data_IF_936178938428
#
_entry.id   IF_936178938428
#
_cell.length_a   1.000
_cell.length_b   1.000
_cell.length_c   1.000
_cell.angle_alpha   90.00
_cell.angle_beta   90.00
_cell.angle_gamma   90.00
#
_symmetry.space_group_name_H-M   'P 1'
#
loop_
_entity.id
_entity.type
_entity.pdbx_description
1 polymer ?
#
# COMPACT_ATOMS: atom_id res chain seq x y z
N UNK A 1 -13.09 7.82 18.94
CA UNK A 1 -13.74 6.11 18.10
C UNK A 1 -15.00 6.70 16.98
N UNK A 2 -14.84 6.28 15.58
CA UNK A 2 -15.71 7.28 15.29
C UNK A 2 -15.35 8.51 14.43
N UNK A 3 -13.98 8.81 13.18
CA UNK A 3 -15.01 8.08 11.82
C UNK A 3 -13.76 8.49 10.79
N UNK A 4 -12.78 7.37 10.56
CA UNK A 4 -12.30 7.67 9.51
C UNK A 4 -12.37 6.98 8.30
N UNK A 5 -13.50 7.66 7.61
CA UNK A 5 -13.91 6.75 6.24
C UNK A 5 -13.95 8.89 5.68
N UNK A 6 -13.12 8.65 4.58
CA UNK A 6 -13.30 9.59 3.48
C UNK A 6 -11.55 10.03 3.41
N UNK A 7 -11.24 9.44 2.43
CA UNK A 7 -10.13 9.54 1.27
C UNK A 7 -9.73 8.53 0.65
N UNK A 8 -10.31 7.95 -0.39
CA UNK A 8 -9.29 7.02 -1.12
C UNK A 8 -8.97 7.49 -2.34
N UNK A 9 -8.02 8.01 -2.44
CA UNK A 9 -7.19 8.07 -4.11
C UNK A 9 -7.66 9.78 -4.22
N UNK A 10 -6.73 10.91 -3.92
CA UNK A 10 -6.51 11.99 -4.67
C UNK A 10 -5.31 11.15 -6.16
N UNK A 11 -5.83 10.60 -6.62
CA UNK A 11 -4.48 10.20 -8.34
C UNK A 11 -5.29 10.79 -9.31
N UNK A 12 -5.69 11.74 -9.15
CA UNK A 12 -6.02 12.65 -10.60
C UNK A 12 -5.24 13.58 -10.78
N UNK A 13 -4.54 13.25 -11.89
CA UNK A 13 -3.26 13.86 -12.48
C UNK A 13 -3.89 15.41 -12.55
N UNK A 14 -2.78 16.41 -12.20
CA UNK A 14 -3.12 18.05 -12.87
C UNK A 14 -2.66 17.84 -14.27
N UNK A 15 -3.73 18.03 -15.25
CA UNK A 15 -3.39 18.56 -16.35
C UNK A 15 -4.42 19.78 -16.51
N UNK A 16 -4.06 21.33 -16.58
CA UNK A 16 -4.33 22.14 -17.27
C UNK A 16 -3.81 21.74 -18.48
N UNK A 17 -5.17 21.71 -19.49
CA UNK A 17 -4.97 21.35 -21.30
C UNK A 17 -6.11 22.31 -21.26
N UNK A 18 -6.27 22.92 -22.26
CA UNK A 18 -7.20 23.73 -23.25
C UNK A 18 -8.15 23.20 -23.82
N UNK A 19 -9.43 23.09 -24.22
CA UNK A 19 -10.21 22.23 -25.14
C UNK A 19 -9.66 22.19 -26.39
N UNK A 20 -10.32 20.53 -26.47
CA UNK A 20 -10.53 19.89 -27.53
C UNK A 20 -11.91 19.61 -28.07
N UNK A 21 -12.32 19.66 -28.93
CA UNK A 21 -13.58 19.30 -29.59
C UNK A 21 -14.40 18.15 -29.28
N UNK A 22 -15.55 18.26 -29.11
CA UNK A 22 -16.69 17.06 -28.98
C UNK A 22 -16.05 15.53 -30.12
N UNK A 23 -15.66 15.10 -29.52
CA UNK A 23 -15.77 13.31 -29.78
C UNK A 23 -16.73 12.23 -28.96
N UNK A 24 -18.08 12.14 -29.31
CA UNK A 24 -18.98 11.18 -28.78
C UNK A 24 -17.96 10.16 -28.37
N UNK A 25 -17.76 9.89 -26.86
CA UNK A 25 -17.59 8.91 -26.24
C UNK A 25 -18.85 8.01 -26.29
N UNK A 26 -18.89 7.24 -27.24
CA UNK A 26 -19.97 6.35 -27.40
C UNK A 26 -19.66 4.57 -26.30
N UNK A 27 -20.70 4.81 -25.38
CA UNK A 27 -20.41 4.26 -24.37
C UNK A 27 -20.75 2.87 -24.17
N UNK A 28 -21.58 2.68 -25.48
CA UNK A 28 -21.52 1.02 -25.96
C UNK A 28 -21.37 -0.22 -26.08
N UNK A 29 -20.04 0.10 -26.40
CA UNK A 29 -19.17 -0.81 -27.02
C UNK A 29 -18.82 -2.03 -26.14
N UNK A 30 -19.65 -3.22 -25.53
CA UNK A 30 -19.53 -4.21 -25.06
C UNK A 30 -18.76 -5.59 -25.41
N UNK A 31 -17.56 -5.18 -26.14
CA UNK A 31 -16.38 -6.41 -26.76
C UNK A 31 -15.19 -5.64 -26.06
N UNK A 32 -15.05 -5.24 -25.09
CA UNK A 32 -13.71 -4.93 -24.45
C UNK A 32 -13.29 -5.48 -23.07
N UNK A 33 -12.07 -6.14 -23.58
CA UNK A 33 -11.95 -7.59 -22.86
C UNK A 33 -11.56 -7.14 -21.17
N UNK A 34 -11.68 -8.07 -20.14
CA UNK A 34 -11.51 -7.30 -18.83
C UNK A 34 -10.82 -6.78 -18.42
N UNK A 35 -10.58 -5.54 -18.38
CA UNK A 35 -9.45 -4.69 -17.67
C UNK A 35 -8.84 -5.20 -16.52
N UNK A 36 -9.33 -5.84 -15.57
CA UNK A 36 -9.44 -6.32 -14.28
C UNK A 36 -9.52 -7.69 -13.87
N UNK A 37 -8.46 -8.54 -13.66
CA UNK A 37 -9.27 -10.01 -12.70
C UNK A 37 -8.19 -10.31 -11.47
N UNK A 38 -8.91 -10.28 -10.46
CA UNK A 38 -8.31 -10.97 -9.03
C UNK A 38 -8.80 -12.30 -9.14
N UNK A 39 -7.79 -13.39 -8.04
CA UNK A 39 -8.11 -14.51 -7.73
C UNK A 39 -7.99 -14.61 -6.27
N UNK A 40 -8.77 -15.44 -5.86
CA UNK A 40 -8.62 -15.75 -4.14
C UNK A 40 -8.75 -16.99 -3.67
N UNK A 41 -8.05 -17.57 -2.94
CA UNK A 41 -8.37 -18.76 -2.27
C UNK A 41 -8.42 -18.73 -0.48
N UNK A 42 -9.59 -19.47 0.04
CA UNK A 42 -10.07 -19.60 1.36
C UNK A 42 -9.16 -20.80 1.65
N UNK A 43 -7.55 -20.59 2.03
CA UNK A 43 -6.36 -21.59 2.57
C UNK A 43 -7.49 -23.26 3.31
N UNK A 44 -8.59 -22.44 4.39
CA UNK A 44 -9.04 -23.61 5.42
C UNK A 44 -9.97 -24.22 4.38
N UNK A 45 -11.02 -23.88 3.39
CA UNK A 45 -12.20 -24.74 2.90
C UNK A 45 -11.79 -24.77 1.37
N UNK A 46 -10.57 -24.16 0.80
CA UNK A 46 -10.19 -24.75 -0.40
C UNK A 46 -11.48 -23.88 -1.34
N UNK A 47 -12.21 -22.86 -0.75
CA UNK A 47 -12.93 -22.31 -1.37
C UNK A 47 -12.31 -21.28 -2.73
N UNK A 48 -12.54 -21.13 -3.75
CA UNK A 48 -12.19 -19.73 -4.38
C UNK A 48 -13.04 -18.98 -4.85
N UNK A 49 -12.62 -17.73 -5.25
CA UNK A 49 -12.93 -16.20 -5.74
C UNK A 49 -12.55 -15.66 -6.82
N UNK A 50 -13.92 -15.25 -7.40
CA UNK A 50 -12.92 -14.68 -8.24
C UNK A 50 -13.71 -12.84 -8.69
N UNK A 51 -12.48 -11.68 -8.34
CA UNK A 51 -13.33 -10.60 -8.35
C UNK A 51 -12.69 -10.11 -10.11
N UNK A 52 -13.79 -9.37 -10.69
CA UNK A 52 -13.44 -9.16 -11.76
C UNK A 52 -14.12 -7.52 -12.53
N UNK A 53 -13.48 -6.53 -12.96
CA UNK A 53 -14.07 -5.27 -13.58
C UNK A 53 -13.95 -5.01 -14.93
N UNK A 54 -14.62 -5.21 -15.81
CA UNK A 54 -15.02 -4.48 -17.25
C UNK A 54 -14.63 -2.88 -16.91
N UNK A 55 -14.58 -1.72 -16.51
CA UNK A 55 -14.46 -0.62 -16.52
C UNK A 55 -15.07 -0.14 -16.00
N UNK A 56 -16.79 -0.72 -16.35
CA UNK A 56 -18.06 -0.55 -15.42
C UNK A 56 -18.87 -0.92 -14.64
N UNK A 57 -18.34 -2.11 -13.88
CA UNK A 57 -19.12 -3.40 -13.50
C UNK A 57 -18.23 -3.91 -12.67
N UNK A 58 -18.22 -3.86 -10.97
CA UNK A 58 -17.44 -5.15 -10.48
C UNK A 58 -18.33 -6.37 -10.31
N UNK A 59 -17.41 -7.64 -10.48
CA UNK A 59 -18.32 -8.92 -10.53
C UNK A 59 -17.66 -9.83 -9.39
N UNK A 60 -18.42 -10.01 -8.54
CA UNK A 60 -17.59 -11.34 -7.87
C UNK A 60 -18.17 -12.92 -7.81
N UNK A 61 -17.37 -13.72 -8.49
CA UNK A 61 -18.26 -15.08 -8.50
C UNK A 61 -17.69 -15.90 -7.20
N UNK A 62 -18.61 -16.54 -6.42
CA UNK A 62 -18.28 -17.43 -5.44
C UNK A 62 -19.20 -18.28 -5.57
N UNK A 63 -18.69 -19.59 -4.99
CA UNK A 63 -19.33 -20.97 -5.44
C UNK A 63 -20.41 -21.04 -6.29
N UNK A 64 -20.43 -20.45 -7.66
CA UNK A 64 -21.00 -20.39 -8.61
C UNK A 64 -22.38 -19.22 -8.57
N UNK A 65 -22.53 -18.56 -7.15
CA UNK A 65 -22.75 -17.24 -7.40
C UNK A 65 -22.34 -16.30 -8.24
N UNK A 66 -22.70 -15.34 -8.27
CA UNK A 66 -22.25 -13.99 -8.85
C UNK A 66 -23.12 -13.00 -8.39
N UNK A 67 -22.13 -11.60 -7.31
CA UNK A 67 -22.87 -10.79 -7.05
C UNK A 67 -22.02 -9.88 -7.95
N UNK A 68 -23.38 -8.83 -8.68
CA UNK A 68 -22.64 -7.68 -9.40
C UNK A 68 -22.71 -6.05 -9.33
N UNK A 69 -22.15 -5.68 -9.38
CA UNK A 69 -22.50 -4.24 -8.42
C UNK A 69 -21.49 -3.43 -9.48
N UNK A 70 -22.43 -2.41 -9.84
CA UNK A 70 -22.26 -0.83 -10.70
C UNK A 70 -21.86 0.44 -9.96
N UNK A 71 -21.56 1.07 -10.53
CA UNK A 71 -21.51 2.83 -9.68
C UNK A 71 -22.57 2.68 -9.03
N UNK A 72 -22.27 2.95 -7.42
CA UNK A 72 -23.98 4.01 -6.96
C UNK A 72 -24.54 5.48 -8.02
N UNK A 73 -25.47 5.36 -8.20
CA UNK A 73 -25.72 7.19 -9.39
C UNK A 73 -25.37 8.03 -8.19
N UNK A 74 -24.14 8.45 -9.01
CA UNK A 74 -23.23 9.81 -8.07
C UNK A 74 -24.57 11.12 -8.32
N UNK A 75 -25.09 11.61 -7.24
CA UNK A 75 -25.73 13.13 -6.87
C UNK A 75 -24.36 13.60 -6.28
N UNK A 76 -24.01 14.28 -7.43
CA UNK A 76 -23.05 15.65 -7.20
C UNK A 76 -23.84 16.25 -6.29
N UNK A 77 -24.84 16.57 -6.35
CA UNK A 77 -25.42 18.05 -4.98
C UNK A 77 -25.72 17.64 -3.49
N UNK A 78 -25.78 15.69 -3.42
CA UNK A 78 -25.86 15.31 -2.03
C UNK A 78 -24.44 15.21 -1.51
N UNK A 79 -23.32 14.83 -2.83
CA UNK A 79 -21.99 14.25 -1.93
C UNK A 79 -21.34 15.78 -1.65
N UNK A 80 -21.76 17.12 -2.20
CA UNK A 80 -21.84 18.22 -2.03
C UNK A 80 -21.90 18.75 -0.86
N UNK A 81 -23.32 18.79 -0.72
CA UNK A 81 -23.91 19.26 0.92
C UNK A 81 -22.85 18.08 2.07
N UNK A 82 -22.68 17.32 2.05
CA UNK A 82 -22.12 15.88 2.97
C UNK A 82 -20.46 16.86 2.97
N UNK A 83 -19.88 17.21 1.86
CA UNK A 83 -18.50 17.45 1.95
C UNK A 83 -18.53 18.95 2.62
N UNK A 84 -19.33 20.19 2.34
CA UNK A 84 -19.97 21.01 3.25
C UNK A 84 -20.27 21.01 4.76
N UNK A 85 -20.83 19.49 5.13
CA UNK A 85 -21.58 19.43 6.27
C UNK A 85 -19.92 18.81 7.22
N UNK A 86 -18.99 17.96 6.35
CA UNK A 86 -18.01 17.50 7.25
C UNK A 86 -16.75 19.11 7.31
N UNK A 87 -16.63 19.82 6.41
CA UNK A 87 -15.90 20.75 6.31
C UNK A 87 -16.78 21.39 7.43
N UNK A 88 -17.75 21.94 7.74
CA UNK A 88 -18.48 22.94 9.00
C UNK A 88 -18.05 22.61 10.20
N UNK A 89 -17.87 21.09 10.44
CA UNK A 89 -17.44 20.29 11.57
C UNK A 89 -16.21 20.30 11.68
N UNK A 90 -15.64 20.11 10.76
CA UNK A 90 -14.30 19.45 10.86
C UNK A 90 -12.94 19.93 10.33
N UNK A 91 -13.42 20.94 9.55
CA UNK A 91 -12.22 21.80 9.14
C UNK A 91 -11.15 22.10 10.07
N UNK A 92 -9.48 21.83 9.38
CA UNK A 92 -8.63 21.63 10.01
C UNK A 92 -7.45 22.46 9.18
N UNK A 93 -5.81 22.33 9.50
CA UNK A 93 -4.85 23.85 9.02
C UNK A 93 -4.77 22.87 7.78
N UNK A 94 -4.29 21.42 7.62
CA UNK A 94 -4.15 20.93 6.32
C UNK A 94 -5.12 21.11 5.07
N UNK A 95 -6.01 21.49 5.59
CA UNK A 95 -7.37 21.60 4.55
C UNK A 95 -7.27 23.08 3.99
N UNK A 96 -7.20 23.95 5.32
CA UNK A 96 -6.58 25.70 5.03
C UNK A 96 -5.55 25.47 4.03
N UNK A 97 -4.55 25.07 4.14
CA UNK A 97 -3.16 25.23 3.55
C UNK A 97 -3.73 24.72 2.25
N UNK A 98 -4.08 23.58 1.90
CA UNK A 98 -4.43 22.83 0.46
C UNK A 98 -5.08 23.51 -0.19
N UNK A 99 -6.01 23.96 0.06
CA UNK A 99 -7.06 25.31 -0.93
C UNK A 99 -6.13 26.54 -0.56
N UNK A 100 -5.39 26.80 -0.40
CA UNK A 100 -4.73 28.41 -0.55
C UNK A 100 -3.23 27.79 -1.21
N UNK A 101 -2.86 26.84 -1.26
CA UNK A 101 -1.69 26.32 -2.85
C UNK A 101 -2.90 26.05 -3.68
N UNK A 102 -3.62 25.36 -3.79
CA UNK A 102 -5.06 25.07 -4.84
C UNK A 102 -5.28 26.58 -5.46
N UNK A 103 -5.47 27.72 -4.52
CA UNK A 103 -5.60 28.97 -4.81
C UNK A 103 -4.50 29.86 -5.68
N UNK A 104 -3.70 29.73 -5.41
CA UNK A 104 -1.74 30.25 -5.64
C UNK A 104 -1.45 29.78 -6.89
N UNK A 105 -1.97 28.30 -6.97
CA UNK A 105 -1.40 27.47 -8.50
C UNK A 105 -2.10 28.08 -9.63
N UNK A 106 -3.54 28.28 -9.66
CA UNK A 106 -4.86 28.62 -10.14
C UNK A 106 -4.72 29.96 -10.81
N UNK A 107 -3.81 30.98 -9.77
CA UNK A 107 -3.92 32.55 -10.19
C UNK A 107 -2.91 32.83 -10.65
N UNK A 108 -2.03 32.22 -10.43
CA UNK A 108 -0.35 32.43 -10.72
C UNK A 108 0.51 32.84 -9.85
N UNK A 109 0.07 33.73 -8.86
CA UNK A 109 0.79 34.46 -7.53
C UNK A 109 -0.03 34.06 -6.30
N UNK A 110 0.90 34.58 -5.50
CA UNK A 110 0.20 34.81 -4.14
C UNK A 110 -0.10 35.92 -3.85
N UNK A 111 0.17 37.05 -4.01
CA UNK A 111 -0.67 38.23 -4.22
C UNK A 111 -2.45 38.45 -4.86
N UNK A 112 -2.40 37.81 -5.99
CA UNK A 112 -3.74 37.47 -6.32
C UNK A 112 -4.49 36.55 -5.70
N UNK A 113 -4.07 35.40 -5.28
CA UNK A 113 -4.53 34.33 -4.19
C UNK A 113 -4.70 35.09 -3.01
N UNK A 114 -4.24 35.79 -2.52
CA UNK A 114 -4.53 36.47 -1.19
C UNK A 114 -5.73 37.24 -1.40
N UNK A 115 -5.64 38.43 -2.42
CA UNK A 115 -6.26 39.02 -3.23
C UNK A 115 -8.24 38.46 -2.70
N UNK A 116 -8.12 37.12 -3.38
CA UNK A 116 -9.35 36.34 -3.81
C UNK A 116 -9.64 35.97 -2.60
N UNK A 117 -8.72 35.47 -1.50
CA UNK A 117 -8.85 34.61 -0.38
C UNK A 117 -9.60 35.78 0.66
N UNK A 118 -9.41 36.96 0.56
CA UNK A 118 -10.17 37.71 1.51
C UNK A 118 -10.59 38.08 0.59
N UNK A 119 -11.58 38.18 -0.70
CA UNK A 119 -12.61 38.69 -1.52
C UNK A 119 -13.85 37.59 -1.05
N UNK A 120 -13.24 36.36 -0.89
CA UNK A 120 -13.91 35.38 -0.40
C UNK A 120 -14.10 35.43 1.47
N UNK A 121 -14.33 36.45 1.73
CA UNK A 121 -14.20 36.39 2.90
C UNK A 121 -13.70 36.12 4.06
N UNK A 122 -12.16 34.81 3.74
CA UNK A 122 -11.81 34.53 5.02
C UNK A 122 -10.79 35.22 5.09
N UNK A 123 -10.15 35.80 6.78
CA UNK A 123 -10.00 36.65 7.68
C UNK A 123 -7.78 36.85 6.61
N UNK A 124 -7.65 37.94 6.79
CA UNK A 124 -6.07 38.25 6.74
C UNK A 124 -5.28 37.38 7.89
N UNK A 125 -6.26 37.54 9.18
CA UNK A 125 -4.96 36.72 9.76
C UNK A 125 -4.79 34.91 9.68
N UNK A 126 -5.90 34.39 8.86
CA UNK A 126 -5.60 33.11 8.67
C UNK A 126 -4.48 32.89 7.47
N UNK A 127 -4.55 33.55 6.36
CA UNK A 127 -3.68 33.79 5.34
C UNK A 127 -1.97 34.12 6.03
N UNK A 128 -1.88 35.02 6.96
CA UNK A 128 -0.53 35.67 8.04
C UNK A 128 -0.29 34.17 8.47
N UNK A 129 -1.48 33.13 9.26
CA UNK A 129 -1.24 32.17 10.36
C UNK A 129 -0.37 31.23 9.31
N UNK A 130 -0.88 30.66 7.74
CA UNK A 130 -0.35 29.67 7.05
C UNK A 130 0.75 30.15 6.61
N UNK A 131 1.09 31.37 6.30
CA UNK A 131 2.55 31.99 5.89
C UNK A 131 3.60 31.72 7.06
N UNK A 132 3.00 32.19 8.20
CA UNK A 132 4.01 31.49 9.26
C UNK A 132 4.37 29.96 9.05
N UNK A 133 3.25 29.43 9.66
CA UNK A 133 3.41 28.20 9.30
C UNK A 133 4.42 27.08 8.05
N UNK A 134 4.36 27.55 7.25
CA UNK A 134 5.00 27.33 5.94
C UNK A 134 6.70 27.82 5.98
N UNK A 135 6.53 28.83 6.62
CA UNK A 135 7.98 29.52 7.12
C UNK A 135 8.80 28.65 8.53
N UNK A 136 7.88 28.75 9.41
CA UNK A 136 8.61 27.54 10.37
C UNK A 136 8.86 26.01 10.11
N UNK A 137 7.93 25.62 9.04
CA UNK A 137 8.51 24.09 8.74
C UNK A 137 9.32 24.34 7.35
N UNK A 138 10.66 25.23 6.96
CA UNK A 138 11.47 25.42 6.49
C UNK A 138 11.08 25.25 5.01
N UNK A 139 9.70 25.10 4.88
CA UNK A 139 9.54 24.77 3.26
C UNK A 139 9.49 25.98 2.35
N UNK A 140 9.91 25.97 1.23
CA UNK A 140 9.84 26.98 -0.35
C UNK A 140 8.54 26.87 -0.51
N UNK A 141 8.49 27.60 -1.69
CA UNK A 141 6.95 27.47 -2.39
C UNK A 141 6.92 26.28 -3.37
N UNK A 142 7.91 25.91 -3.46
CA UNK A 142 7.96 24.16 -4.71
C UNK A 142 8.00 23.18 -4.01
N UNK A 143 7.62 23.07 -3.03
CA UNK A 143 7.49 21.73 -2.14
C UNK A 143 5.97 21.16 -2.02
N UNK A 144 6.02 19.64 -3.07
CA UNK A 144 4.97 19.30 -3.02
C UNK A 144 3.55 19.76 -1.66
N UNK A 145 2.30 19.70 -2.44
CA UNK A 145 1.25 19.96 -1.63
C UNK A 145 0.90 18.86 -0.65
N UNK A 146 1.20 17.41 -0.37
CA UNK A 146 0.58 16.44 -0.26
C UNK A 146 0.95 16.07 0.99
N UNK A 147 2.71 16.94 1.58
CA UNK A 147 3.63 15.59 2.65
C UNK A 147 2.99 16.77 4.13
N UNK A 148 2.04 16.16 4.73
CA UNK A 148 1.68 16.70 5.74
C UNK A 148 2.15 15.53 7.10
N UNK A 149 3.17 15.41 7.84
CA UNK A 149 3.59 14.62 8.67
C UNK A 149 3.16 14.38 9.43
N UNK A 150 2.66 12.93 9.71
CA UNK A 150 1.40 12.36 10.73
C UNK A 150 1.71 12.95 12.46
N UNK A 151 2.56 13.33 12.45
CA UNK A 151 3.37 13.65 14.15
C UNK A 151 3.06 15.06 14.00
N UNK A 152 1.78 15.77 13.78
CA UNK A 152 1.49 16.98 14.66
C UNK A 152 1.11 16.80 16.18
N UNK A 153 1.80 16.30 16.43
CA UNK A 153 1.75 16.52 17.95
C UNK A 153 2.34 18.14 18.41
N UNK A 154 1.67 18.38 19.99
CA UNK A 154 2.00 19.71 20.56
C UNK A 154 3.02 20.44 21.31
N UNK A 155 4.54 20.32 20.10
CA UNK A 155 5.31 20.60 20.35
C UNK A 155 5.77 22.18 19.75
N UNK A 156 5.03 22.55 18.85
CA UNK A 156 5.14 23.83 17.83
C UNK A 156 4.32 24.99 18.29
N UNK A 157 3.59 24.77 18.97
CA UNK A 157 2.48 25.64 19.11
C UNK A 157 1.71 25.59 20.91
N UNK A 158 1.67 26.72 21.49
CA UNK A 158 1.26 26.78 22.84
C UNK A 158 -0.09 26.66 22.74
N UNK A 159 -0.63 26.12 23.87
CA UNK A 159 -1.91 25.75 23.50
C UNK A 159 -2.79 27.18 23.86
N UNK A 160 -2.31 28.43 24.14
CA UNK A 160 -2.66 29.74 23.93
C UNK A 160 -3.25 30.01 22.32
N UNK A 161 -1.76 29.87 21.95
CA UNK A 161 -1.65 30.18 20.30
C UNK A 161 -2.78 28.96 19.92
N UNK A 162 -2.91 27.83 20.34
CA UNK A 162 -4.11 27.47 19.73
C UNK A 162 -5.54 27.39 19.73
N UNK A 163 -5.45 28.27 20.75
CA UNK A 163 -6.63 28.59 20.99
C UNK A 163 -7.44 30.03 20.72
N UNK A 164 -6.18 30.63 19.96
CA UNK A 164 -6.75 32.39 19.42
C UNK A 164 -6.25 31.91 18.15
N UNK A 165 -5.65 31.01 17.38
CA UNK A 165 -5.54 31.27 15.89
C UNK A 165 -6.35 30.39 15.05
N UNK A 166 -7.28 31.51 14.09
CA UNK A 166 -7.90 30.49 13.40
C UNK A 166 -7.58 29.72 12.65
N UNK A 167 -6.26 29.47 12.44
CA UNK A 167 -5.67 28.18 11.69
C UNK A 167 -6.09 26.39 12.60
N UNK A 168 -5.62 26.82 14.19
CA UNK A 168 -6.00 25.62 14.53
C UNK A 168 -7.08 25.34 15.32
N UNK A 169 -8.20 26.61 15.57
CA UNK A 169 -8.97 26.90 16.12
C UNK A 169 -10.08 27.85 15.27
N UNK A 170 -10.23 27.41 14.23
CA UNK A 170 -11.40 27.80 13.38
C UNK A 170 -12.80 28.68 13.92
N UNK A 171 -13.40 30.02 14.05
CA UNK A 171 -14.29 30.01 14.72
C UNK A 171 -15.60 29.19 13.80
N UNK A 172 -16.71 28.88 14.65
CA UNK A 172 -17.31 28.29 13.36
C UNK A 172 -18.02 29.32 12.24
N UNK A 173 -18.27 30.53 12.52
CA UNK A 173 -18.49 31.25 11.01
C UNK A 173 -17.65 30.89 9.67
N UNK A 174 -16.09 31.25 10.50
CA UNK A 174 -14.96 30.67 9.44
C UNK A 174 -15.59 29.02 9.11
N UNK A 175 -15.24 28.27 9.40
CA UNK A 175 -15.35 26.90 9.20
C UNK A 175 -16.45 26.92 8.33
N UNK A 176 -17.86 27.28 8.76
CA UNK A 176 -18.70 27.79 8.07
C UNK A 176 -18.48 28.32 6.35
N UNK A 177 -17.94 29.46 6.55
CA UNK A 177 -17.64 29.90 5.27
C UNK A 177 -16.40 29.67 4.34
N UNK A 178 -15.51 29.28 4.85
CA UNK A 178 -14.73 27.72 4.13
C UNK A 178 -15.08 26.71 3.29
N UNK A 179 -16.04 25.72 5.06
CA UNK A 179 -16.96 24.28 3.88
C UNK A 179 -17.82 25.03 2.43
N UNK A 180 -18.50 26.46 2.62
CA UNK A 180 -19.24 27.18 1.76
C UNK A 180 -18.10 27.07 -0.06
N UNK A 181 -17.19 27.54 0.55
CA UNK A 181 -16.46 27.79 -0.50
C UNK A 181 -15.70 26.22 -1.27
N UNK A 182 -15.27 25.76 0.04
CA UNK A 182 -14.57 24.65 -0.59
C UNK A 182 -15.71 23.45 -0.96
N UNK A 183 -16.35 23.58 -1.01
CA UNK A 183 -17.26 22.64 -1.25
C UNK A 183 -18.16 22.94 -2.30
N UNK A 184 -18.44 24.52 -3.19
CA UNK A 184 -18.30 24.96 -4.26
C UNK A 184 -17.03 25.44 -5.27
N UNK A 185 -16.10 25.19 -4.41
CA UNK A 185 -14.63 25.60 -5.48
C UNK A 185 -13.91 24.00 -5.61
N UNK A 186 -14.56 22.96 -4.85
CA UNK A 186 -13.62 21.68 -4.93
C UNK A 186 -14.59 20.64 -5.99
N UNK A 187 -13.36 20.06 -6.94
CA UNK A 187 -14.39 19.51 -8.14
C UNK A 187 -14.60 17.84 -7.49
N UNK A 188 -16.22 17.62 -7.45
CA UNK A 188 -16.86 16.16 -7.09
C UNK A 188 -17.04 15.64 -8.12
N UNK A 189 -15.93 14.39 -8.87
CA UNK A 189 -16.34 13.16 -9.32
C UNK A 189 -16.89 12.67 -8.43
N UNK A 190 -17.46 11.82 -9.39
CA UNK A 190 -18.31 10.01 -9.51
C UNK A 190 -16.87 9.19 -8.80
N UNK A 191 -17.31 8.69 -8.12
CA UNK A 191 -16.13 7.92 -7.41
C UNK A 191 -15.53 6.84 -8.31
N UNK A 192 -14.26 6.06 -9.11
CA UNK A 192 -13.93 5.75 -9.72
C UNK A 192 -14.65 4.03 -9.50
N UNK A 193 -15.00 3.40 -10.99
CA UNK A 193 -15.57 2.19 -10.69
C UNK A 193 -14.61 1.16 -9.70
N UNK A 194 -13.44 1.62 -9.91
CA UNK A 194 -12.85 0.64 -9.17
C UNK A 194 -12.53 0.30 -7.53
N UNK A 195 -13.53 1.39 -7.31
CA UNK A 195 -13.93 1.61 -5.33
C UNK A 195 -14.50 0.26 -5.63
N UNK A 196 -15.47 -0.31 -6.23
CA UNK A 196 -16.24 -1.46 -5.74
C UNK A 196 -14.89 -2.87 -5.64
N UNK A 197 -13.84 -2.79 -6.40
CA UNK A 197 -13.09 -3.85 -6.48
C UNK A 197 -11.96 -3.88 -5.11
N UNK A 198 -12.24 -2.82 -4.96
CA UNK A 198 -11.62 -2.40 -3.43
C UNK A 198 -12.24 -2.80 -2.11
N UNK A 199 -13.41 -2.82 -1.98
CA UNK A 199 -14.18 -2.61 -1.20
C UNK A 199 -14.00 -4.15 -0.70
N UNK A 200 -14.35 -4.92 -2.12
CA UNK A 200 -14.71 -6.52 -2.03
C UNK A 200 -13.61 -7.02 -1.87
N UNK A 201 -12.61 -6.57 -2.44
CA UNK A 201 -11.42 -7.15 -1.99
C UNK A 201 -10.61 -7.46 -0.37
N UNK A 202 -11.05 -6.12 0.50
CA UNK A 202 -10.75 -6.18 1.55
C UNK A 202 -11.89 -6.85 2.42
N UNK A 203 -12.98 -6.96 1.95
CA UNK A 203 -14.52 -8.03 2.75
C UNK A 203 -13.55 -9.39 2.19
N UNK A 204 -12.80 -9.51 0.95
CA UNK A 204 -12.45 -11.04 0.96
C UNK A 204 -11.20 -11.13 2.24
N UNK A 205 -10.44 -10.74 2.12
CA UNK A 205 -9.36 -10.26 2.70
C UNK A 205 -9.80 -10.81 4.61
N UNK A 206 -10.48 -9.92 4.99
CA UNK A 206 -11.46 -9.94 6.15
C UNK A 206 -11.98 -11.23 6.54
N UNK A 207 -12.70 -11.88 5.12
CA UNK A 207 -12.89 -13.34 5.51
C UNK A 207 -12.00 -13.99 5.34
N UNK A 208 -10.93 -13.98 5.47
CA UNK A 208 -9.36 -15.19 5.08
C UNK A 208 -9.21 -15.18 3.83
N UNK A 209 -9.79 -14.75 3.41
CA UNK A 209 -9.05 -15.06 1.72
C UNK A 209 -8.23 -14.48 1.33
N UNK A 210 -7.21 -15.49 0.94
CA UNK A 210 -6.06 -14.91 0.50
C UNK A 210 -5.53 -14.55 -0.98
N UNK A 211 -5.18 -13.99 -1.91
CA UNK A 211 -4.99 -13.27 -2.97
C UNK A 211 -4.05 -14.61 -3.74
N UNK A 212 -4.57 -15.00 -4.58
CA UNK A 212 -3.25 -15.76 -5.48
C UNK A 212 -3.61 -15.80 -7.17
N UNK A 213 -2.37 -15.81 -7.89
CA UNK A 213 -2.20 -15.14 -9.48
C UNK A 213 -3.01 -15.86 -9.88
N UNK A 214 -3.79 -15.10 -10.73
CA UNK A 214 -5.46 -15.31 -11.89
C UNK A 214 -5.16 -16.91 -12.49
N UNK A 215 -5.70 -17.85 -12.54
CA UNK A 215 -5.90 -18.97 -13.50
C UNK A 215 -6.67 -19.09 -14.74
N UNK A 216 -6.67 -19.59 -15.34
CA UNK A 216 -7.63 -19.81 -16.47
C UNK A 216 -8.04 -21.01 -16.15
N UNK A 217 -8.96 -21.72 -16.52
CA UNK A 217 -9.95 -23.07 -16.49
C UNK A 217 -8.76 -24.50 -16.45
N UNK A 218 -7.73 -24.40 -17.76
CA UNK A 218 -7.03 -25.30 -17.58
C UNK A 218 -5.74 -24.85 -16.47
N UNK A 219 -5.60 -24.18 -15.36
CA UNK A 219 -4.60 -24.29 -14.54
C UNK A 219 -3.66 -22.94 -15.20
N UNK A 220 -3.09 -22.64 -16.21
CA UNK A 220 -2.41 -22.25 -16.82
C UNK A 220 -2.56 -20.59 -16.37
N UNK A 221 -1.18 -19.96 -15.57
CA UNK A 221 -1.52 -18.04 -15.56
C UNK A 221 -2.39 -17.51 -16.42
N UNK A 222 -3.66 -16.83 -15.67
CA UNK A 222 -4.33 -16.08 -16.54
C UNK A 222 -3.63 -14.71 -17.04
N UNK A 223 -3.67 -14.08 -17.98
CA UNK A 223 -2.88 -13.06 -18.74
C UNK A 223 -4.14 -11.56 -18.95
N UNK A 224 -3.62 -10.64 -18.67
CA UNK A 224 -4.38 -9.68 -19.71
C UNK A 224 -4.21 -9.74 -21.03
N UNK A 225 -5.84 -9.50 -21.80
CA UNK A 225 -5.57 -9.09 -23.24
C UNK A 225 -4.70 -8.83 -23.83
N UNK A 226 -3.96 -7.64 -23.32
CA UNK A 226 -2.87 -7.48 -24.30
C UNK A 226 -1.45 -7.98 -23.90
N UNK A 227 -0.98 -8.82 -23.19
CA UNK A 227 0.00 -9.48 -23.15
C UNK A 227 -0.14 -10.84 -23.40
N UNK A 228 -2.04 -11.65 -23.87
CA UNK A 228 -2.07 -12.46 -24.50
C UNK A 228 -1.55 -13.28 -25.85
N UNK A 229 -1.02 -12.34 -26.61
CA UNK A 229 -0.11 -12.49 -27.84
C UNK A 229 1.34 -12.82 -27.51
N UNK A 230 1.95 -12.63 -26.01
CA UNK A 230 3.26 -13.07 -26.07
C UNK A 230 3.44 -14.30 -24.71
N UNK A 231 2.06 -14.55 -24.81
CA UNK A 231 2.20 -16.38 -23.73
C UNK A 231 3.15 -16.78 -23.74
N UNK A 232 3.72 -17.24 -25.03
CA UNK A 232 5.06 -18.08 -25.08
C UNK A 232 6.50 -17.61 -24.56
N UNK A 233 6.44 -16.25 -25.00
CA UNK A 233 7.66 -15.76 -24.51
C UNK A 233 7.36 -15.80 -22.39
N UNK A 234 6.20 -15.15 -22.23
CA UNK A 234 5.74 -15.07 -20.81
C UNK A 234 6.11 -16.17 -19.72
N UNK A 235 6.22 -17.56 -20.57
CA UNK A 235 6.08 -19.03 -19.92
C UNK A 235 7.70 -19.05 -19.31
N UNK A 236 8.36 -18.43 -20.27
CA UNK A 236 9.39 -18.69 -19.50
C UNK A 236 10.13 -17.35 -18.35
N UNK A 237 8.90 -16.66 -17.71
CA UNK A 237 9.05 -15.87 -17.10
C UNK A 237 8.12 -16.36 -15.66
N UNK A 238 7.49 -16.95 -15.76
CA UNK A 238 6.98 -17.80 -14.58
C UNK A 238 7.86 -18.73 -13.42
N UNK A 239 7.43 -18.03 -12.29
CA UNK A 239 8.52 -18.05 -11.12
C UNK A 239 7.40 -18.99 -9.95
N UNK A 240 7.79 -19.83 -9.69
CA UNK A 240 7.47 -20.44 -8.30
C UNK A 240 7.27 -19.55 -6.85
N UNK A 241 6.38 -18.99 -6.38
CA UNK A 241 6.18 -18.64 -5.04
C UNK A 241 5.72 -18.55 -4.12
N UNK A 242 5.97 -18.88 -2.98
CA UNK A 242 4.54 -19.47 -1.44
C UNK A 242 4.14 -18.06 -1.07
N UNK A 243 2.65 -18.19 -0.85
CA UNK A 243 2.04 -17.19 -0.45
C UNK A 243 1.79 -17.79 1.48
N UNK A 244 2.67 -16.21 2.21
CA UNK A 244 2.62 -16.55 3.49
C UNK A 244 1.02 -16.02 4.03
N UNK A 245 -0.10 -16.56 4.86
CA UNK A 245 -1.10 -16.02 5.44
C UNK A 245 -1.49 -15.75 6.96
N UNK A 246 -1.61 -15.18 7.50
CA UNK A 246 -1.92 -15.46 8.98
C UNK A 246 -3.10 -16.37 9.11
N UNK A 247 -2.87 -16.85 9.96
CA UNK A 247 -3.57 -18.19 10.71
C UNK A 247 -4.18 -17.93 11.95
N UNK A 248 -5.35 -18.53 12.55
CA UNK A 248 -5.77 -18.20 13.84
C UNK A 248 -4.56 -19.67 14.59
N UNK A 249 -4.60 -19.29 15.91
CA UNK A 249 -3.91 -19.85 16.93
C UNK A 249 -2.68 -19.05 17.41
N UNK A 250 -2.14 -19.64 18.65
CA UNK A 250 -0.87 -18.79 19.51
C UNK A 250 0.46 -19.32 18.63
N UNK A 251 1.07 -18.83 17.86
CA UNK A 251 2.40 -19.67 17.53
C UNK A 251 3.75 -19.63 18.89
N UNK A 252 4.32 -21.11 18.99
CA UNK A 252 4.88 -21.35 19.18
C UNK A 252 6.70 -20.50 18.84
N UNK A 253 7.43 -20.26 20.23
CA UNK A 253 8.59 -19.71 19.43
C UNK A 253 9.25 -19.99 18.57
N UNK A 254 9.17 -21.02 18.04
CA UNK A 254 9.91 -21.60 16.48
C UNK A 254 9.02 -21.73 15.58
N UNK A 255 7.95 -21.33 15.44
CA UNK A 255 6.80 -22.10 14.33
C UNK A 255 7.22 -20.41 13.67
N UNK A 256 6.66 -20.38 12.49
CA UNK A 256 6.57 -19.43 11.52
C UNK A 256 5.23 -18.52 12.20
N UNK A 257 5.15 -16.98 11.60
CA UNK A 257 4.84 -16.49 12.34
C UNK A 257 5.22 -14.20 12.22
N UNK A 258 3.90 -13.87 11.84
CA UNK A 258 4.54 -12.78 11.68
C UNK A 258 4.26 -11.96 13.28
N UNK A 259 5.63 -10.63 13.42
CA UNK A 259 5.82 -9.83 14.40
C UNK A 259 5.65 -10.39 15.85
N UNK A 260 5.30 -10.11 16.65
CA UNK A 260 5.56 -10.09 18.01
C UNK A 260 7.08 -10.41 19.28
N UNK A 261 6.46 -11.83 19.70
CA UNK A 261 8.45 -12.32 20.09
C UNK A 261 9.09 -13.40 19.20
N UNK A 262 10.31 -12.57 18.89
CA UNK A 262 11.22 -14.13 18.03
C UNK A 262 11.52 -15.20 18.61
N UNK A 263 12.02 -16.18 17.91
CA UNK A 263 13.26 -16.81 18.73
C UNK A 263 14.02 -16.74 18.54
N UNK A 264 14.60 -16.89 20.30
CA UNK A 264 16.17 -16.16 20.41
C UNK A 264 16.53 -17.67 21.04
N UNK A 265 17.86 -18.05 21.21
CA UNK A 265 18.79 -18.87 21.94
C UNK A 265 18.88 -17.76 23.28
N UNK A 266 19.10 -17.92 24.23
CA UNK A 266 19.72 -17.61 25.56
C UNK A 266 21.28 -17.19 24.92
N UNK A 267 21.69 -16.27 25.47
CA UNK A 267 23.00 -15.17 25.11
C UNK A 267 23.07 -15.13 23.33
N UNK A 268 22.12 -15.44 22.33
CA UNK A 268 22.62 -14.71 21.28
C UNK A 268 22.17 -12.93 21.47
N UNK A 269 22.62 -12.37 20.77
CA UNK A 269 22.06 -10.90 20.42
C UNK A 269 21.37 -10.50 19.71
N UNK A 270 20.69 -9.42 20.01
CA UNK A 270 19.40 -8.67 19.53
C UNK A 270 19.88 -8.31 18.11
N UNK A 271 19.37 -8.26 17.09
CA UNK A 271 19.79 -7.64 15.72
C UNK A 271 19.75 -5.98 16.03
N UNK A 272 20.86 -5.19 15.48
CA UNK A 272 21.16 -4.10 15.75
C UNK A 272 21.52 -3.00 14.39
N UNK A 273 20.52 -1.84 14.26
CA UNK A 273 21.28 -1.16 13.25
C UNK A 273 22.65 -0.67 13.23
N UNK A 274 22.74 0.33 11.99
CA UNK A 274 24.17 0.84 11.64
C UNK A 274 24.38 1.97 12.86
N UNK A 275 23.49 2.23 14.02
CA UNK A 275 23.64 3.10 14.74
C UNK A 275 23.66 2.74 15.99
N UNK A 276 23.60 1.23 16.73
CA UNK A 276 23.67 0.42 17.83
C UNK A 276 21.99 0.30 17.95
N UNK A 277 21.15 0.52 17.50
CA UNK A 277 19.51 0.96 17.98
C UNK A 277 18.97 -0.04 17.53
N UNK A 278 18.70 -0.93 18.41
CA UNK A 278 17.30 -2.64 18.24
C UNK A 278 16.70 -2.43 16.90
N UNK A 279 16.86 -3.59 16.32
CA UNK A 279 16.06 -3.34 15.20
C UNK A 279 14.74 -3.78 15.50
N UNK A 280 13.52 -3.69 15.07
CA UNK A 280 12.08 -4.51 15.13
C UNK A 280 12.40 -6.07 14.02
N UNK A 281 11.44 -6.69 14.95
CA UNK A 281 10.85 -7.97 14.48
C UNK A 281 9.28 -7.75 13.39
N UNK A 282 10.27 -8.32 12.30
CA UNK A 282 8.96 -8.32 11.03
C UNK A 282 8.45 -9.62 11.23
N UNK A 283 8.98 -10.60 10.98
CA UNK A 283 8.18 -12.12 10.96
C UNK A 283 9.52 -12.84 10.78
N UNK A 284 9.39 -14.38 11.21
CA UNK A 284 9.91 -15.53 11.09
C UNK A 284 9.04 -16.70 10.29
N UNK A 285 10.23 -17.70 9.57
CA UNK A 285 10.06 -18.50 8.82
C UNK A 285 10.48 -19.36 8.93
N UNK A 286 9.52 -20.63 8.92
CA UNK A 286 10.31 -21.91 9.54
C UNK A 286 10.13 -22.63 7.64
N UNK A 287 11.32 -22.93 7.73
CA UNK A 287 11.37 -23.11 5.47
C UNK A 287 11.00 -24.97 5.49
N UNK A 288 11.14 -25.98 6.42
CA UNK A 288 10.21 -27.22 6.83
C UNK A 288 9.22 -26.89 5.99
N UNK A 289 8.16 -25.64 7.39
CA UNK A 289 6.80 -25.83 6.89
C UNK A 289 6.98 -25.06 5.76
N UNK A 290 7.43 -23.57 5.59
CA UNK A 290 7.08 -23.20 4.08
C UNK A 290 7.38 -23.28 2.58
N UNK A 291 8.25 -24.82 2.77
CA UNK A 291 8.59 -25.57 1.78
C UNK A 291 8.69 -26.57 1.69
N UNK A 292 7.53 -27.28 2.66
CA UNK A 292 7.21 -28.81 2.76
C UNK A 292 7.23 -29.45 1.78
N UNK A 293 6.44 -29.10 0.56
CA UNK A 293 5.76 -29.59 -0.56
C UNK A 293 7.76 -29.23 -1.89
N UNK A 294 8.48 -28.79 -1.39
CA UNK A 294 9.68 -28.31 -2.13
C UNK A 294 9.49 -27.53 -4.00
N UNK A 295 8.33 -26.83 -3.34
CA UNK A 295 7.88 -25.47 -4.77
C UNK A 295 8.94 -24.53 -4.70
N UNK A 296 9.62 -24.09 -3.40
CA UNK A 296 10.89 -23.57 -3.51
C UNK A 296 12.48 -24.12 -3.80
N UNK A 297 12.64 -24.55 -4.97
CA UNK A 297 13.88 -25.39 -4.95
C UNK A 297 15.33 -25.14 -4.62
N UNK A 298 15.49 -23.76 -4.93
CA UNK A 298 16.54 -23.30 -4.13
C UNK A 298 16.81 -22.96 -2.82
N UNK A 299 15.56 -22.44 -2.12
CA UNK A 299 15.67 -22.68 -0.62
C UNK A 299 15.99 -23.73 -0.11
N UNK A 300 16.35 -23.67 1.21
CA UNK A 300 16.65 -24.23 2.07
C UNK A 300 15.57 -25.33 2.71
N UNK A 301 15.76 -26.48 2.85
CA UNK A 301 14.42 -27.38 3.39
C UNK A 301 14.52 -27.93 4.85
N UNK A 302 15.22 -27.15 5.32
CA UNK A 302 14.77 -26.43 6.57
C UNK A 302 15.50 -24.94 7.29
N UNK A 303 15.38 -25.17 8.91
CA UNK A 303 15.83 -23.86 9.56
C UNK A 303 14.92 -22.65 9.46
N UNK A 304 15.13 -22.08 10.51
CA UNK A 304 14.11 -20.75 10.98
C UNK A 304 15.08 -19.28 10.40
N UNK A 305 14.26 -18.82 8.78
CA UNK A 305 14.44 -17.28 8.76
C UNK A 305 14.08 -16.47 9.81
N UNK A 306 14.75 -15.25 10.05
CA UNK A 306 13.58 -14.46 10.70
C UNK A 306 14.47 -12.99 10.41
N UNK A 307 13.55 -11.91 10.23
CA UNK A 307 13.45 -10.76 9.06
C UNK A 307 13.52 -9.86 10.21
N UNK A 308 14.53 -8.87 10.28
CA UNK A 308 14.38 -7.56 10.92
C UNK A 308 14.48 -6.07 10.08
N UNK A 309 13.67 -4.83 10.36
CA UNK A 309 13.96 -3.99 9.64
C UNK A 309 13.63 -2.89 10.35
N UNK A 310 14.44 -1.50 9.93
CA UNK A 310 13.74 -0.16 10.13
C UNK A 310 13.98 0.55 9.29
N UNK A 311 13.94 2.08 9.12
CA UNK A 311 14.23 3.20 8.45
C UNK A 311 16.09 3.24 8.31
N UNK A 312 16.37 2.51 9.55
CA UNK A 312 18.20 2.77 10.05
C UNK A 312 18.60 1.52 9.16
N UNK A 313 17.85 0.24 8.88
CA UNK A 313 19.12 -0.90 8.57
C UNK A 313 17.90 -2.08 8.75
N UNK A 314 18.45 -3.36 8.04
CA UNK A 314 17.73 -4.56 8.14
C UNK A 314 18.60 -5.55 8.73
N UNK A 315 18.21 -6.83 8.89
CA UNK A 315 19.40 -7.88 9.06
C UNK A 315 18.10 -9.31 8.91
N UNK A 316 19.10 -10.43 8.20
CA UNK A 316 18.15 -11.79 8.44
C UNK A 316 18.53 -12.26 9.28
N UNK A 317 18.24 -12.74 10.07
CA UNK A 317 18.92 -14.34 10.62
C UNK A 317 18.55 -15.52 10.60
N UNK A 318 19.84 -16.19 10.63
CA UNK A 318 19.13 -18.42 9.80
C UNK A 318 19.71 -18.33 11.10
N UNK A 319 18.35 -19.87 11.01
CA UNK A 319 19.02 -20.72 12.92
C UNK A 319 18.83 -22.10 11.73
N UNK A 320 20.21 -23.14 11.21
CA UNK A 320 19.92 -24.03 10.34
C UNK A 320 19.02 -25.28 11.31
N UNK A 321 19.29 -25.35 12.57
CA UNK A 321 18.30 -26.42 13.52
C UNK A 321 17.87 -25.91 14.51
N UNK A 322 17.06 -24.94 14.49
CA UNK A 322 16.25 -24.57 16.14
C UNK A 322 16.11 -25.06 16.97
N UNK A 323 16.50 -25.26 18.22
CA UNK A 323 16.22 -25.78 19.69
C UNK A 323 14.36 -25.72 20.19
N UNK A 324 13.85 -26.64 19.95
CA UNK A 324 12.64 -26.10 20.11
C UNK A 324 12.37 -26.96 22.10
N UNK A 325 12.95 -26.20 22.32
CA UNK A 325 13.16 -26.02 24.23
C UNK A 325 13.09 -24.33 24.74
N UNK A 326 11.75 -24.22 25.34
CA UNK A 326 11.58 -23.09 25.33
C UNK A 326 12.71 -22.45 27.12
N UNK A 327 13.18 -23.18 27.49
CA UNK A 327 13.67 -22.64 28.57
C UNK A 327 15.74 -22.97 28.20
N UNK A 328 15.47 -22.88 26.53
CA UNK A 328 16.58 -22.81 26.30
C UNK A 328 16.52 -21.44 25.65
N UNK A 329 15.83 -20.41 25.84
CA UNK A 329 15.62 -19.52 24.98
C UNK A 329 14.57 -18.37 25.91
N UNK A 330 15.22 -17.11 25.62
CA UNK A 330 14.78 -15.68 26.18
C UNK A 330 13.66 -15.18 25.38
N UNK A 331 12.84 -14.42 26.08
CA UNK A 331 11.62 -13.95 25.50
C UNK A 331 11.77 -12.26 25.77
N UNK A 332 12.86 -11.87 26.23
CA UNK A 332 13.36 -10.42 26.37
C UNK A 332 12.89 -9.74 25.33
N UNK A 333 12.45 -8.90 25.40
CA UNK A 333 12.38 -7.87 23.38
C UNK A 333 13.26 -6.40 24.87
N UNK A 334 13.91 -6.08 23.61
CA UNK A 334 14.70 -4.30 23.91
C UNK A 334 13.17 -3.72 24.22
N UNK A 335 13.63 -2.42 24.50
CA UNK A 335 12.56 -1.27 24.08
C UNK A 335 13.07 -0.53 22.69
N UNK A 336 12.12 -0.24 22.50
CA UNK A 336 11.86 -0.20 20.66
C UNK A 336 11.50 1.72 20.71
N UNK A 337 11.84 2.34 19.93
CA UNK A 337 11.24 3.55 19.69
C UNK A 337 9.61 3.35 19.19
N UNK A 338 8.70 4.45 19.59
CA UNK A 338 7.79 4.12 19.01
C UNK A 338 7.28 4.35 18.37
N UNK A 339 7.83 5.28 17.21
CA UNK A 339 7.86 5.24 15.82
C UNK A 339 8.11 3.36 14.95
N UNK A 340 9.00 3.15 15.37
CA UNK A 340 9.80 1.95 14.89
C UNK A 340 8.58 0.55 15.20
N UNK A 341 8.23 0.85 16.58
CA UNK A 341 7.01 -0.18 17.20
C UNK A 341 5.93 -0.22 16.39
N UNK A 342 5.58 1.09 16.33
CA UNK A 342 4.07 1.51 15.60
C UNK A 342 4.04 0.66 13.68
N UNK A 343 5.58 1.13 13.08
CA UNK A 343 5.32 0.92 11.84
C UNK A 343 6.06 -0.79 11.66
N UNK A 344 7.04 -1.20 12.19
CA UNK A 344 7.78 -2.46 11.79
C UNK A 344 7.54 -3.64 12.83
N UNK A 345 6.72 -3.59 13.83
CA UNK A 345 6.33 -4.54 14.42
C UNK A 345 4.71 -4.79 14.08
N UNK A 346 4.57 -5.82 13.35
CA UNK A 346 2.93 -6.18 13.24
C UNK A 346 2.80 -7.49 14.63
N UNK A 347 1.21 -7.15 14.80
CA UNK A 347 0.83 -8.36 16.03
C UNK A 347 1.49 -9.55 15.47
N UNK A 348 1.38 -10.55 16.62
CA UNK A 348 1.76 -11.78 16.84
C UNK A 348 0.84 -12.55 16.08
N UNK A 349 1.04 -13.40 15.07
CA UNK A 349 0.30 -14.04 14.13
C UNK A 349 0.89 -15.23 13.71
N UNK A 350 0.31 -16.30 13.78
CA UNK A 350 0.66 -18.05 13.43
C UNK A 350 0.50 -17.75 11.94
N UNK A 351 1.60 -17.92 11.45
CA UNK A 351 1.40 -18.17 9.76
C UNK A 351 1.46 -19.59 8.73
N UNK A 352 0.75 -19.61 8.11
CA UNK A 352 0.10 -20.71 6.98
C UNK A 352 1.22 -20.34 5.92
N UNK A 353 1.16 -21.04 4.92
CA UNK A 353 1.45 -21.24 3.57
C UNK A 353 0.54 -21.42 1.96
N UNK A 354 0.69 -21.05 1.42
CA UNK A 354 -0.03 -21.86 0.23
C UNK A 354 0.66 -21.49 -1.19
N UNK A 355 1.27 -22.50 -2.18
CA UNK A 355 2.30 -22.59 -3.11
C UNK A 355 1.16 -21.84 -4.14
N UNK A 356 1.83 -21.22 -5.24
CA UNK A 356 1.43 -20.49 -6.19
C UNK A 356 2.66 -20.22 -7.14
N UNK A 357 2.50 -19.63 -8.78
CA UNK A 357 3.53 -19.36 -9.41
C UNK A 357 2.87 -17.81 -9.84
N UNK A 358 3.83 -17.10 -10.17
CA UNK A 358 3.51 -15.66 -10.68
C UNK A 358 4.40 -15.70 -11.76
N UNK A 359 3.45 -14.37 -12.37
CA UNK A 359 4.48 -13.29 -13.47
C UNK A 359 5.04 -12.16 -12.55
N UNK A 360 5.74 -11.23 -13.33
CA UNK A 360 6.64 -10.01 -12.66
C UNK A 360 5.57 -9.13 -12.78
N UNK A 361 5.22 -7.97 -11.66
CA UNK A 361 4.67 -6.81 -12.12
C UNK A 361 4.98 -6.11 -13.10
N UNK A 362 3.83 -5.16 -13.45
CA UNK A 362 3.58 -4.28 -14.85
C UNK A 362 4.81 -3.66 -15.28
N UNK A 363 5.29 -3.38 -13.71
CA UNK A 363 6.47 -2.46 -13.88
C UNK A 363 7.75 -3.15 -13.80
N UNK A 364 7.69 -4.22 -13.94
CA UNK A 364 9.56 -4.41 -14.01
C UNK A 364 9.72 -4.55 -15.59
N UNK A 365 11.11 -4.63 -15.66
CA UNK A 365 11.31 -4.14 -16.83
C UNK A 365 11.43 -5.65 -18.25
N UNK A 366 11.36 -6.65 -17.42
CA UNK A 366 11.43 -7.62 -18.11
C UNK A 366 10.12 -8.03 -18.70
N UNK A 367 9.08 -6.73 -18.38
CA UNK A 367 7.51 -6.82 -19.48
C UNK A 367 7.68 -5.28 -20.17
N UNK A 368 8.81 -4.83 -20.20
CA UNK A 368 9.27 -3.53 -21.27
C UNK A 368 8.59 -3.70 -22.23
N UNK A 369 9.09 -4.82 -23.06
CA UNK A 369 8.75 -4.99 -24.38
C UNK A 369 7.65 -4.75 -24.62
N UNK A 370 6.45 -5.26 -23.34
CA UNK A 370 4.80 -5.12 -23.68
C UNK A 370 4.59 -3.90 -23.34
N UNK A 371 5.19 -2.75 -22.69
CA UNK A 371 4.91 -1.53 -22.94
C UNK A 371 5.15 -0.34 -23.80
N UNK A 372 3.98 -0.39 -24.75
CA UNK A 372 4.22 0.68 -26.13
C UNK A 372 4.87 1.68 -25.83
N UNK A 373 5.00 2.11 -26.64
CA UNK A 373 5.88 4.01 -26.49
C UNK A 373 4.44 4.68 -27.18
N UNK A 374 3.57 4.46 -27.50
CA UNK A 374 2.67 5.11 -27.99
C UNK A 374 1.38 5.29 -27.34
N UNK A 375 1.25 4.91 -26.04
CA UNK A 375 0.09 5.10 -25.39
C UNK A 375 0.63 5.90 -23.78
N UNK A 376 -0.86 6.71 -23.75
CA UNK A 376 -0.53 7.51 -23.04
C UNK A 376 0.05 6.83 -21.64
N UNK A 377 0.00 6.91 -20.76
CA UNK A 377 0.97 6.37 -19.27
C UNK A 377 -0.14 5.53 -18.41
N UNK A 378 -1.53 5.92 -18.70
CA UNK A 378 -2.93 5.05 -18.67
C UNK A 378 -3.26 4.03 -19.12
N UNK A 379 -3.18 4.01 -20.68
CA UNK A 379 -3.24 2.97 -21.33
C UNK A 379 -2.22 1.50 -21.43
N UNK A 380 -1.14 2.33 -21.53
CA UNK A 380 -0.23 1.43 -21.12
C UNK A 380 0.12 0.19 -19.84
N UNK A 381 -0.18 1.01 -18.85
CA UNK A 381 -0.64 0.34 -17.31
C UNK A 381 -2.00 -0.61 -17.65
N UNK A 382 -2.78 -0.01 -18.48
CA UNK A 382 -4.12 -1.05 -18.36
C UNK A 382 -3.59 -2.38 -18.90
N UNK A 383 -2.90 -2.27 -19.99
CA UNK A 383 -2.42 -4.01 -21.30
C UNK A 383 -1.53 -4.59 -20.37
N UNK A 384 -0.75 -4.22 -19.43
CA UNK A 384 0.00 -5.48 -18.81
C UNK A 384 -0.39 -4.95 -17.20
N UNK A 385 -1.56 -5.05 -16.82
CA UNK A 385 -1.54 -5.05 -15.38
C UNK A 385 -1.62 -6.11 -14.57
N UNK A 386 -0.44 -6.75 -14.72
CA UNK A 386 -0.26 -8.08 -13.13
C UNK A 386 0.70 -7.14 -12.27
N UNK A 387 -0.55 -6.92 -11.16
CA UNK A 387 -0.46 -6.37 -9.90
C UNK A 387 -0.27 -7.98 -8.78
N UNK A 388 0.96 -8.42 -9.04
CA UNK A 388 1.19 -9.17 -7.26
C UNK A 388 1.63 -8.39 -6.54
N UNK A 389 0.61 -8.42 -5.51
CA UNK A 389 0.28 -7.87 -3.89
C UNK A 389 0.77 -9.19 -2.99
N UNK A 390 0.72 -8.63 -2.09
CA UNK A 390 0.86 -9.69 -0.67
C UNK A 390 1.84 -10.21 -0.54
N UNK A 391 1.53 -10.91 0.86
CA UNK A 391 3.05 -10.67 1.36
C UNK A 391 3.46 -12.40 0.74
N UNK A 392 4.92 -12.48 0.43
CA UNK A 392 5.27 -13.80 -0.35
C UNK A 392 6.70 -13.99 0.20
N UNK A 393 7.27 -15.51 0.02
CA UNK A 393 8.36 -16.12 -0.25
C UNK A 393 9.07 -16.72 -1.61
N UNK A 394 9.81 -15.92 -2.00
CA UNK A 394 9.97 -16.16 -3.32
C UNK A 394 9.45 -15.12 -4.14
N UNK A 395 9.26 -15.51 -5.88
CA UNK A 395 8.69 -14.96 -6.63
C UNK A 395 9.55 -13.62 -7.48
N UNK A 396 8.36 -12.77 -7.74
CA UNK A 396 8.98 -11.41 -8.34
C UNK A 396 8.77 -10.04 -7.03
N UNK A 397 9.34 -9.28 -7.17
CA UNK A 397 8.96 -8.14 -5.89
C UNK A 397 7.71 -7.66 -6.61
N UNK A 398 7.14 -6.85 -5.82
CA UNK A 398 6.12 -5.73 -6.21
C UNK A 398 7.02 -4.58 -6.52
N UNK A 399 6.98 -3.89 -7.98
CA UNK A 399 7.00 -2.34 -8.02
C UNK A 399 6.45 -1.55 -8.31
N UNK A 400 6.65 -0.48 -7.33
CA UNK A 400 5.32 0.65 -7.21
C UNK A 400 5.68 1.72 -8.16
N UNK A 401 7.09 2.44 -7.88
CA UNK A 401 7.26 3.60 -8.58
C UNK A 401 8.70 3.41 -9.17
N UNK A 402 9.94 2.57 -9.00
CA UNK A 402 11.08 2.22 -9.52
C UNK A 402 11.81 1.45 -8.77
N UNK A 403 11.75 -0.12 -9.27
CA UNK A 403 13.02 -0.64 -8.65
C UNK A 403 14.28 -0.50 -8.99
N UNK A 404 14.79 -0.04 -7.65
CA UNK A 404 16.24 -0.08 -8.08
C UNK A 404 17.12 -1.03 -7.36
N UNK A 405 17.46 -1.79 -8.45
CA UNK A 405 18.94 -2.43 -7.97
C UNK A 405 19.99 -2.94 -9.43
N UNK A 406 20.13 -2.34 -10.98
CA UNK A 406 20.26 -1.70 -11.92
C UNK A 406 21.58 -2.51 -11.71
N UNK A 407 22.46 -2.54 -10.93
CA UNK A 407 23.61 -2.90 -10.39
C UNK A 407 24.26 -4.16 -9.81
N UNK A 408 22.95 -4.95 -8.97
CA UNK A 408 23.43 -6.25 -8.28
C UNK A 408 22.33 -7.46 -8.86
N UNK A 409 22.77 -8.19 -9.38
CA UNK A 409 23.00 -9.70 -9.14
C UNK A 409 21.26 -10.72 -8.12
N UNK A 410 20.78 -10.04 -7.82
CA UNK A 410 19.71 -10.61 -6.78
C UNK A 410 18.09 -10.99 -6.91
N UNK A 411 17.34 -11.77 -6.16
CA UNK A 411 16.55 -11.69 -6.01
C UNK A 411 15.96 -12.13 -4.78
N UNK A 412 14.62 -11.82 -5.00
CA UNK A 412 13.20 -11.49 -4.08
C UNK A 412 13.70 -12.96 -2.82
N UNK A 413 14.04 -12.81 -1.65
CA UNK A 413 13.95 -13.76 -0.47
C UNK A 413 12.27 -13.85 0.48
N UNK A 414 12.03 -12.70 0.71
CA UNK A 414 11.02 -12.36 1.37
C UNK A 414 9.83 -11.01 0.87
N UNK A 415 8.95 -10.89 1.09
CA UNK A 415 8.26 -9.42 0.71
C UNK A 415 7.11 -9.41 1.61
N UNK A 416 7.46 -9.06 3.03
CA UNK A 416 6.19 -8.33 3.85
C UNK A 416 5.40 -6.75 3.31
N UNK A 417 3.82 -6.95 3.32
CA UNK A 417 3.41 -6.20 2.62
C UNK A 417 2.23 -5.60 3.69
N UNK A 418 2.30 -4.56 4.05
CA UNK A 418 1.25 -3.96 4.99
C UNK A 418 0.17 -3.03 4.49
N UNK A 419 -0.15 -3.58 3.57
CA UNK A 419 -1.37 -2.79 2.57
C UNK A 419 -1.79 -3.26 1.28
N UNK A 420 -1.58 -4.29 1.54
CA UNK A 420 -2.67 -5.45 0.37
C UNK A 420 -4.22 -5.45 0.93
N UNK A 421 -4.51 -4.57 -0.49
CA UNK A 421 -5.89 -3.84 -0.62
C UNK A 421 -7.06 -5.38 -0.89
N UNK A 422 -5.70 -6.32 -1.22
CA UNK A 422 -6.58 -7.85 -1.43
C UNK A 422 -6.22 -8.62 -0.57
N UNK A 423 -5.01 -8.85 0.05
CA UNK A 423 -4.64 -9.53 1.09
C UNK A 423 -3.76 -10.03 2.01
N UNK A 424 -3.96 -9.57 3.58
CA UNK A 424 -4.05 -9.51 4.46
C UNK A 424 -3.51 -7.98 4.95
N UNK A 425 -4.20 -7.74 5.88
CA UNK A 425 -4.54 -6.64 6.67
C UNK A 425 -3.94 -7.03 8.10
N UNK A 426 -2.63 -5.68 8.55
CA UNK A 426 -2.34 -5.89 9.78
C UNK A 426 -2.82 -4.56 10.24
N UNK A 427 -3.49 -4.26 11.09
CA UNK A 427 -4.13 -2.89 11.98
C UNK A 427 -5.31 -2.19 11.05
N UNK A 428 -5.69 -1.18 11.84
CA UNK A 428 -7.00 -0.60 10.82
C UNK A 428 -6.85 0.45 9.62
N UNK A 429 -5.15 1.16 9.15
CA UNK A 429 -4.37 1.66 8.28
C UNK A 429 -3.73 0.83 7.64
N UNK A 430 -3.33 -0.41 7.99
CA UNK A 430 -2.15 -1.38 7.59
C UNK A 430 -0.51 -1.06 7.74
N UNK A 431 -0.18 -1.83 8.90
CA UNK A 431 0.79 -1.27 9.82
C UNK A 431 2.00 -0.79 9.46
N UNK A 432 2.40 -0.90 8.21
CA UNK A 432 3.04 -0.04 7.10
C UNK A 432 2.69 0.12 5.89
N UNK A 433 2.01 1.31 5.49
CA UNK A 433 1.28 2.00 4.20
C UNK A 433 2.10 1.47 2.91
N UNK A 434 2.76 0.44 2.95
CA UNK A 434 4.06 0.11 1.97
C UNK A 434 4.24 -1.53 2.37
N UNK A 435 4.99 -1.99 1.23
CA UNK A 435 5.81 -2.94 1.68
C UNK A 435 7.25 -3.33 1.70
N UNK A 436 7.98 -4.11 2.38
CA UNK A 436 9.11 -4.26 2.51
C UNK A 436 9.27 -5.45 1.67
N UNK A 437 10.45 -5.46 0.23
CA UNK A 437 11.35 -6.42 0.36
C UNK A 437 12.62 -6.84 0.72
N UNK A 438 13.05 -8.07 1.13
CA UNK A 438 14.23 -8.58 1.17
C UNK A 438 14.90 -9.17 0.30
N UNK A 439 16.09 -9.15 0.00
CA UNK A 439 16.55 -9.52 -1.57
C UNK A 439 18.18 -10.36 -0.89
N UNK A 440 18.16 -11.08 -1.71
CA UNK A 440 19.62 -11.55 -1.43
C UNK A 440 20.26 -12.29 -2.90
N UNK A 441 21.58 -12.36 -3.30
CA UNK A 441 22.31 -12.84 -4.26
C UNK A 441 22.06 -14.33 -4.25
N UNK A 442 22.10 -15.19 -5.24
CA UNK A 442 22.32 -16.62 -5.49
C UNK A 442 23.13 -17.39 -4.93
N UNK A 443 24.62 -16.83 -5.06
CA UNK A 443 25.58 -17.41 -4.78
C UNK A 443 25.43 -17.49 -2.89
N UNK A 444 24.56 -16.18 -2.02
CA UNK A 444 24.47 -16.22 -0.77
C UNK A 444 23.59 -17.06 -0.09
N UNK A 445 22.64 -17.02 -1.32
CA UNK A 445 21.59 -18.17 -0.76
C UNK A 445 22.09 -19.80 -0.89
N UNK A 446 22.75 -20.16 -1.64
CA UNK A 446 23.98 -20.95 -1.90
C UNK A 446 24.48 -21.64 -0.81
N UNK A 447 24.96 -20.51 -0.53
CA UNK A 447 25.80 -21.07 0.71
C UNK A 447 25.51 -20.62 2.05
N UNK A 448 24.20 -20.41 2.06
CA UNK A 448 23.49 -20.22 3.15
C UNK A 448 23.62 -19.09 3.84
N UNK A 449 24.49 -17.85 3.14
CA UNK A 449 24.75 -16.62 3.64
C UNK A 449 23.98 -15.30 3.54
N UNK A 450 23.28 -15.24 5.03
CA UNK A 450 22.01 -14.71 4.73
C UNK A 450 22.57 -13.36 5.23
N UNK A 451 23.82 -12.55 5.78
CA UNK A 451 24.63 -11.36 6.62
C UNK A 451 24.36 -10.07 5.07
N UNK A 452 24.37 -10.70 3.98
CA UNK A 452 24.09 -9.73 2.68
C UNK A 452 22.95 -9.19 2.38
N UNK A 453 21.62 -10.11 3.43
CA UNK A 453 20.33 -9.55 2.39
C UNK A 453 20.17 -8.13 2.39
N UNK A 454 19.91 -7.16 1.54
CA UNK A 454 19.32 -5.87 1.97
C UNK A 454 18.08 -6.39 1.57
N UNK A 455 17.36 -5.00 1.97
CA UNK A 455 15.67 -4.35 2.21
C UNK A 455 15.25 -3.55 1.69
N UNK A 456 14.78 -3.50 0.67
CA UNK A 456 14.12 -2.18 0.00
C UNK A 456 12.66 -1.96 0.97
N UNK A 457 12.45 -0.92 1.06
CA UNK A 457 11.14 0.00 1.40
C UNK A 457 10.33 0.75 0.25
N UNK A 458 9.60 0.77 -0.14
CA UNK A 458 8.25 1.45 -1.33
C UNK A 458 6.74 1.35 -0.69
N UNK A 459 6.71 2.65 -0.16
CA UNK A 459 5.07 3.03 -0.21
C UNK A 459 4.46 3.77 -1.45
N UNK A 460 3.38 3.52 -1.15
CA UNK A 460 1.97 4.33 -1.53
C UNK A 460 2.13 6.16 -1.75
#
# INVERSE_FOLDING_TARGET
MASYWLLPFLGAAFLLSPASPAGEFNMTRTDRPLRQLEQYLQPQTGERARLSFDGQTTRLRREGQTATQTPPPFDEAAEREKLRAQMEQNASAPEFRMWREMLIGRLGSREAARQEFLRLGLPQKLWDELDTFDRRMGRTPSDAPNVVPESYSSALVTAEEVQNSPLWNPPAELRRRFASIWAAEINIVPPGAEVGLWERSLELAREGFLRISPRRADGSLWLTPGLEPHRAELRGLERPVVRPYPTAGQPTPWDSKFGGVPYRPVGSAWPLDVHGAPLPFLAQIDLAQANAGGHLPDLPRRGLLQFFVSHAGERVLYWPDPVQDEAALTREVPELEDYQEEMFSPPEQAMGFVPDSELPSSLDDRLGFARSADETDQQGEDNANLRPNGHRLRGYPMVINTFHPAAENVQLLFQFDGDDYGGQLFGDSGGMGGWVGFFIRPDDLGNLDFSRVWAELDAF
#
